data_IF_431481932235
#
_entry.id   IF_431481932235
#
_cell.length_a   1.000
_cell.length_b   1.000
_cell.length_c   1.000
_cell.angle_alpha   90.00
_cell.angle_beta   90.00
_cell.angle_gamma   90.00
#
_symmetry.space_group_name_H-M   'P 1'
#
loop_
_entity.id
_entity.type
_entity.pdbx_description
1 polymer ?
#
# COMPACT_ATOMS: atom_id res chain seq x y z
N UNK A 1 -5.56 2.16 7.58
CA UNK A 1 -4.78 3.34 7.70
C UNK A 1 -3.19 2.58 7.61
N UNK A 2 -2.26 3.41 7.10
CA UNK A 2 -1.30 3.00 7.15
C UNK A 2 -0.23 4.48 7.87
N UNK A 3 0.64 3.78 9.04
CA UNK A 3 0.96 4.51 9.93
C UNK A 3 2.81 4.14 10.21
N UNK A 4 3.12 4.08 11.57
CA UNK A 4 4.21 2.96 11.96
C UNK A 4 3.79 1.51 11.70
N UNK A 5 4.94 1.28 11.33
CA UNK A 5 4.96 -0.20 11.01
C UNK A 5 4.77 -0.59 8.98
N UNK A 6 4.24 0.35 8.59
CA UNK A 6 4.21 0.41 7.00
C UNK A 6 3.00 -0.17 6.42
N UNK A 7 2.87 -0.54 5.53
CA UNK A 7 2.41 -1.49 4.93
C UNK A 7 2.52 -2.90 5.26
N UNK A 8 3.78 -3.19 5.86
CA UNK A 8 3.82 -4.44 6.28
C UNK A 8 3.52 -4.99 7.33
N UNK A 9 2.92 -4.24 8.53
CA UNK A 9 2.73 -4.24 9.72
C UNK A 9 0.81 -4.16 10.02
N UNK A 10 0.83 -3.25 9.02
CA UNK A 10 -0.66 -2.83 8.77
C UNK A 10 -1.69 -3.01 8.14
N UNK A 11 -1.15 -3.78 6.46
CA UNK A 11 -2.10 -4.41 6.02
C UNK A 11 -3.03 -5.98 6.50
N UNK A 12 -1.69 -6.66 7.27
CA UNK A 12 -2.07 -7.83 7.52
C UNK A 12 -3.33 -7.72 8.07
N UNK A 13 -3.79 -6.74 9.41
CA UNK A 13 -4.41 -6.36 10.41
C UNK A 13 -6.06 -6.35 9.61
N UNK A 14 -5.83 -6.99 8.47
CA UNK A 14 -6.99 -6.02 7.61
C UNK A 14 -7.80 -7.34 7.65
N UNK A 15 -7.32 -8.72 7.51
CA UNK A 15 -8.21 -10.31 6.79
C UNK A 15 -7.69 -10.83 7.77
N UNK A 16 -7.90 -12.37 7.70
CA UNK A 16 -7.36 -13.66 8.39
C UNK A 16 -5.91 -14.40 7.85
N UNK A 17 -5.62 -14.91 8.64
CA UNK A 17 -4.26 -15.57 8.78
C UNK A 17 -3.93 -16.23 7.40
N UNK A 18 -5.41 -16.62 6.75
CA UNK A 18 -5.10 -17.69 5.53
C UNK A 18 -5.24 -16.95 4.14
N UNK A 19 -4.81 -15.60 4.81
CA UNK A 19 -4.61 -14.72 3.38
C UNK A 19 -3.81 -13.83 3.65
N UNK A 20 -2.96 -13.52 2.51
CA UNK A 20 -2.36 -12.42 2.23
C UNK A 20 -2.20 -11.53 0.65
N UNK A 21 -1.66 -9.78 1.06
CA UNK A 21 -1.96 -8.92 0.35
C UNK A 21 -0.62 -9.29 -0.71
N UNK A 22 -1.08 -9.75 -1.73
CA UNK A 22 0.49 -9.45 -2.73
C UNK A 22 0.27 -7.91 -3.53
N UNK A 23 1.22 -7.27 -3.78
CA UNK A 23 1.13 -5.88 -4.03
C UNK A 23 1.48 -5.87 -5.51
N UNK A 24 1.30 -5.02 -6.29
CA UNK A 24 1.77 -4.87 -7.66
C UNK A 24 3.46 -4.04 -7.85
N UNK A 25 3.88 -4.14 -8.42
CA UNK A 25 5.23 -3.83 -8.99
C UNK A 25 5.54 -2.51 -8.34
N UNK A 26 4.12 -1.49 -9.31
CA UNK A 26 3.75 0.06 -9.32
C UNK A 26 3.59 0.52 -7.66
N UNK A 27 2.77 -0.25 -7.48
CA UNK A 27 2.48 0.02 -6.20
C UNK A 27 3.57 0.03 -5.28
N UNK A 28 4.48 -0.13 -5.22
CA UNK A 28 6.03 -0.34 -4.42
C UNK A 28 6.70 0.46 -4.77
N UNK A 29 6.43 1.24 -5.78
CA UNK A 29 7.50 2.68 -6.08
C UNK A 29 7.90 3.56 -5.28
N UNK A 30 8.36 3.90 -4.87
CA UNK A 30 8.69 4.60 -3.96
C UNK A 30 8.66 5.93 -4.23
N UNK A 31 7.76 7.20 -4.15
CA UNK A 31 7.88 8.32 -4.36
C UNK A 31 9.63 9.04 -4.59
N UNK A 32 9.99 10.03 -5.04
CA UNK A 32 11.12 10.57 -5.24
C UNK A 32 11.89 10.88 -3.43
N UNK A 33 10.94 11.35 -2.41
CA UNK A 33 11.50 11.54 -0.72
C UNK A 33 11.88 10.27 -0.55
N UNK A 34 10.97 9.23 -0.53
CA UNK A 34 11.28 7.75 0.25
C UNK A 34 12.26 6.89 -0.97
N UNK A 35 12.66 7.77 -1.67
CA UNK A 35 13.52 7.15 -2.95
C UNK A 35 15.28 7.95 -2.49
N UNK A 36 14.91 8.99 -2.15
CA UNK A 36 16.14 9.96 -1.40
C UNK A 36 16.74 9.42 -0.42
N UNK A 37 15.50 9.39 0.76
CA UNK A 37 15.82 8.61 2.51
C UNK A 37 16.28 7.24 2.05
N UNK A 38 15.37 6.68 1.12
CA UNK A 38 16.43 5.54 1.16
C UNK A 38 18.00 5.08 1.12
N UNK A 39 18.09 5.46 0.03
CA UNK A 39 19.36 5.84 -0.38
C UNK A 39 20.55 6.58 0.56
N UNK A 40 19.94 7.88 1.27
CA UNK A 40 21.11 8.58 2.40
C UNK A 40 21.11 7.82 3.86
N UNK A 41 20.07 7.28 4.05
CA UNK A 41 19.89 6.37 5.52
C UNK A 41 20.48 4.92 4.91
N UNK A 42 20.86 4.64 3.86
CA UNK A 42 21.37 3.04 3.59
C UNK A 42 20.48 1.75 3.85
N UNK A 43 18.81 2.35 3.62
CA UNK A 43 17.51 1.43 4.19
C UNK A 43 17.69 0.34 3.05
N UNK A 44 17.50 -1.05 3.66
CA UNK A 44 16.48 -1.65 2.36
C UNK A 44 15.14 -1.65 2.49
N UNK A 45 14.67 -2.28 1.09
CA UNK A 45 13.32 -2.25 0.68
C UNK A 45 12.38 -2.35 1.98
N UNK A 46 12.88 -3.50 2.44
CA UNK A 46 11.97 -4.29 3.41
C UNK A 46 11.99 -3.11 4.75
N UNK A 47 12.92 -2.28 5.44
CA UNK A 47 12.41 -1.39 6.07
C UNK A 47 12.08 -0.41 5.79
N UNK A 48 12.40 0.15 4.89
CA UNK A 48 11.52 1.27 4.24
C UNK A 48 10.09 0.76 4.07
N UNK A 49 9.52 -0.09 3.78
CA UNK A 49 8.28 -0.74 3.72
C UNK A 49 7.21 -1.20 5.37
N UNK A 50 8.34 -1.24 5.89
CA UNK A 50 8.11 -1.29 7.97
C UNK A 50 8.24 -0.23 8.38
N UNK A 51 8.73 0.70 7.94
CA UNK A 51 9.29 1.77 9.23
C UNK A 51 8.36 3.05 8.14
N UNK A 52 8.02 3.51 6.96
CA UNK A 52 7.48 4.03 6.28
C UNK A 52 6.10 4.02 5.60
N UNK A 53 4.96 4.63 5.06
CA UNK A 53 3.99 4.72 4.04
C UNK A 53 4.47 4.61 3.00
N UNK A 54 5.72 5.02 2.85
CA UNK A 54 6.14 4.85 0.95
C UNK A 54 5.17 5.76 -0.06
N UNK A 55 4.25 6.69 0.58
CA UNK A 55 3.35 6.91 -0.57
C UNK A 55 1.97 6.55 -0.15
N UNK A 56 1.38 5.70 0.57
CA UNK A 56 0.50 4.62 0.35
C UNK A 56 -0.16 5.20 2.13
N UNK A 57 -1.22 6.32 2.15
CA UNK A 57 -1.42 6.49 3.55
C UNK A 57 -2.81 5.91 3.96
N UNK A 58 -3.14 5.06 3.15
CA UNK A 58 -4.20 4.32 3.21
C UNK A 58 -4.37 3.21 2.47
N UNK A 59 -5.19 2.02 2.54
CA UNK A 59 -5.67 0.55 1.67
C UNK A 59 -7.33 -0.12 2.12
N UNK A 60 -7.57 0.04 1.07
CA UNK A 60 -9.20 -0.74 1.31
C UNK A 60 -8.88 -2.22 0.50
N UNK A 61 -9.95 -3.10 1.25
CA UNK A 61 -10.00 -4.47 0.92
C UNK A 61 -11.71 -4.17 0.16
N UNK A 62 -11.60 -4.47 -1.18
CA UNK A 62 -12.87 -4.61 -1.82
C UNK A 62 -13.29 -5.36 -2.55
N UNK A 63 -14.40 -5.91 -3.12
CA UNK A 63 -14.83 -6.66 -3.88
C UNK A 63 -14.18 -6.54 -5.50
N UNK A 64 -13.90 -6.95 -6.14
CA UNK A 64 -13.40 -6.85 -7.74
C UNK A 64 -14.37 -6.25 -8.40
N UNK A 65 -15.75 -6.37 -8.21
CA UNK A 65 -16.24 -5.93 -8.91
C UNK A 65 -17.37 -4.29 -8.39
N UNK A 66 -16.70 -3.95 -7.30
CA UNK A 66 -16.67 -2.37 -6.39
C UNK A 66 -15.43 -1.59 -7.13
N UNK A 67 -14.36 -2.15 -7.72
CA UNK A 67 -13.21 -1.06 -7.55
C UNK A 67 -13.31 -0.30 -8.76
N UNK A 68 -13.62 -0.21 -9.78
CA UNK A 68 -13.95 0.89 -10.89
C UNK A 68 -14.49 2.28 -9.87
N UNK A 69 -16.07 1.82 -9.62
CA UNK A 69 -16.58 2.41 -8.92
C UNK A 69 -16.36 3.07 -7.69
N UNK A 70 -15.54 2.52 -6.76
CA UNK A 70 -14.99 3.30 -5.82
C UNK A 70 -13.93 4.55 -6.22
N UNK A 71 -12.86 3.64 -7.15
CA UNK A 71 -11.78 4.37 -7.54
C UNK A 71 -12.19 5.87 -8.19
N UNK A 72 -13.25 5.83 -9.27
CA UNK A 72 -14.29 6.73 -9.69
C UNK A 72 -14.52 8.20 -8.41
N UNK A 73 -15.35 7.12 -7.38
CA UNK A 73 -15.82 7.79 -5.95
C UNK A 73 -14.62 8.62 -5.32
N UNK A 74 -13.73 8.12 -5.12
CA UNK A 74 -12.67 8.45 -4.44
C UNK A 74 -11.51 9.61 -4.91
N UNK A 75 -11.56 9.18 -6.69
CA UNK A 75 -10.64 10.33 -7.43
C UNK A 75 -11.46 11.66 -7.51
N UNK A 76 -13.02 11.30 -8.25
CA UNK A 76 -13.82 12.67 -7.78
C UNK A 76 -13.59 13.35 -6.55
N UNK A 77 -13.48 12.81 -5.74
CA UNK A 77 -13.20 13.27 -4.46
C UNK A 77 -12.31 14.58 -3.69
N UNK A 78 -10.78 13.96 -4.69
CA UNK A 78 -9.79 14.52 -4.62
C UNK A 78 -8.70 13.31 -4.34
N UNK A 79 -9.15 12.39 -4.09
CA UNK A 79 -7.78 11.21 -3.19
C UNK A 79 -7.20 11.08 -4.85
N UNK A 80 -5.88 10.53 -4.39
CA UNK A 80 -5.05 9.93 -5.55
C UNK A 80 -5.49 8.72 -5.21
N UNK A 81 -6.58 7.73 -5.65
CA UNK A 81 -6.22 6.17 -5.46
C UNK A 81 -6.15 5.49 -6.78
N UNK A 82 -5.78 4.30 -5.98
CA UNK A 82 -5.62 3.39 -7.30
C UNK A 82 -5.63 1.66 -6.84
N UNK A 83 -5.55 1.30 -7.99
CA UNK A 83 -5.56 -0.79 -7.69
C UNK A 83 -4.02 -0.73 -7.01
N UNK A 84 -3.42 -1.25 -6.00
CA UNK A 84 -2.12 -1.57 -5.40
C UNK A 84 -1.78 -2.61 -5.56
N UNK A 85 -2.75 -3.68 -5.73
CA UNK A 85 -2.09 -5.29 -5.66
C UNK A 85 -3.88 -6.02 -5.63
N UNK A 86 -3.55 -7.19 -4.95
CA UNK A 86 -5.03 -8.34 -4.92
C UNK A 86 -4.66 -9.36 -3.52
N UNK A 87 -5.43 -9.65 -3.23
CA UNK A 87 -5.65 -10.97 -1.73
C UNK A 87 -5.53 -12.26 -2.34
N UNK A 88 -4.36 -13.10 -1.83
CA UNK A 88 -4.39 -14.49 -2.30
C UNK A 88 -4.43 -15.29 -1.26
N UNK A 89 -4.18 -16.80 -1.50
CA UNK A 89 -4.31 -17.66 -0.02
C UNK A 89 -2.60 -17.14 -0.12
N UNK A 90 -2.36 -17.31 1.57
CA UNK A 90 -1.31 -17.22 1.81
C UNK A 90 -0.95 -18.04 2.99
#
# INVERSE_FOLDING_TARGET
HITGGGLTDNVPRMFEDNLAARYSEEALNLPPLFAWLQEEGKLSNAEMRRTFNCGIGGVLAVRPKAVAALLETLNAAGETAAVIGDLVEG
#
